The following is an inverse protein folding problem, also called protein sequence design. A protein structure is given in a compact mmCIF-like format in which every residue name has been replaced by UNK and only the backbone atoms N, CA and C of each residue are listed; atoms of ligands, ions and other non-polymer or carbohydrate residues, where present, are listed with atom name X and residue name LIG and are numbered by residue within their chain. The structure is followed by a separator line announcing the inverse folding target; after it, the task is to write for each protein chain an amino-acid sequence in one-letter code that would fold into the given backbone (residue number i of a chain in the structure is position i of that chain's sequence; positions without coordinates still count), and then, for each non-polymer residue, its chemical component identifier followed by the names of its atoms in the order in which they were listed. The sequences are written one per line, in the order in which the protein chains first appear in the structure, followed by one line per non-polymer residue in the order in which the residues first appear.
data_IF_134628359855
#
_entry.id   IF_134628359855
#
_cell.length_a   1.000
_cell.length_b   1.000
_cell.length_c   1.000
_cell.angle_alpha   90.00
_cell.angle_beta   90.00
_cell.angle_gamma   90.00
#
_symmetry.space_group_name_H-M   'P 1'
#
loop_
_entity.id
_entity.type
_entity.pdbx_description
1 polymer ?
#
# COMPACT_ATOMS: atom_id res chain seq x y z
N UNK A 1 -0.53 7.13 -2.12
CA UNK A 1 0.61 6.47 -2.86
C UNK A 1 0.43 4.95 -3.04
N UNK A 2 -1.09 4.89 -2.83
CA UNK A 2 -1.54 3.52 -3.50
C UNK A 2 -1.09 2.97 -4.85
N UNK A 3 -0.90 1.70 -5.63
CA UNK A 3 -0.98 1.38 -7.02
C UNK A 3 -1.91 0.13 -6.77
N UNK A 4 -2.60 -0.30 -8.05
CA UNK A 4 -2.73 -1.83 -8.26
C UNK A 4 -1.79 -2.23 -9.63
N UNK A 5 -1.74 -3.55 -9.66
CA UNK A 5 -1.00 -4.49 -10.32
C UNK A 5 -2.04 -5.02 -11.44
N UNK A 6 -1.96 -5.04 -12.87
CA UNK A 6 -2.38 -6.11 -13.65
C UNK A 6 -1.20 -6.82 -14.40
N UNK A 7 -1.38 -7.95 -14.28
CA UNK A 7 -0.45 -9.04 -15.32
C UNK A 7 -1.31 -10.01 -15.80
N UNK A 8 -0.71 -10.22 -16.81
CA UNK A 8 -1.70 -11.27 -17.94
C UNK A 8 -3.08 -10.83 -18.31
N UNK A 9 -4.03 -9.49 -17.78
CA UNK A 9 -5.04 -9.61 -17.91
C UNK A 9 -6.21 -9.68 -16.72
N UNK A 10 -5.39 -9.89 -15.57
CA UNK A 10 -5.13 -10.64 -14.13
C UNK A 10 -5.20 -9.25 -13.48
N UNK A 11 -5.87 -9.07 -12.14
CA UNK A 11 -5.77 -8.05 -11.14
C UNK A 11 -5.09 -8.95 -10.16
N UNK A 12 -3.60 -8.96 -10.06
CA UNK A 12 -2.74 -9.10 -8.91
C UNK A 12 -2.78 -8.50 -7.20
N UNK A 13 -2.24 -7.25 -7.57
CA UNK A 13 -2.57 -6.36 -6.42
C UNK A 13 -3.32 -5.53 -6.41
N UNK A 14 -4.03 -5.03 -5.87
CA UNK A 14 -5.23 -4.25 -5.36
C UNK A 14 -5.48 -3.34 -4.60
N UNK A 15 -6.66 -2.69 -4.54
CA UNK A 15 -7.03 -1.76 -3.15
C UNK A 15 -8.20 -2.45 -2.61
N UNK A 16 -8.31 -2.32 -1.41
CA UNK A 16 -9.56 -3.19 -0.49
C UNK A 16 -11.12 -2.98 -1.60
N UNK A 17 -11.00 -2.20 -2.06
CA UNK A 17 -12.43 -1.83 -2.92
C UNK A 17 -12.94 -0.51 -2.23
N UNK A 18 -14.71 -0.45 -2.25
CA UNK A 18 -15.00 0.82 -1.70
C UNK A 18 -16.46 0.06 -1.10
N UNK A 19 -16.24 0.04 0.11
CA UNK A 19 -17.51 -0.15 0.90
C UNK A 19 -18.81 0.16 1.21
N UNK A 20 -19.39 0.87 0.61
CA UNK A 20 -19.90 1.82 0.41
C UNK A 20 -21.42 1.09 0.20
N UNK A 21 -21.62 -0.26 -0.06
CA UNK A 21 -22.64 -1.30 -0.48
C UNK A 21 -22.76 -1.59 1.03
N UNK A 22 -22.33 -1.88 1.73
CA UNK A 22 -22.23 -2.81 3.16
C UNK A 22 -22.59 -1.84 4.11
N UNK A 23 -22.13 -1.06 4.81
CA UNK A 23 -22.60 0.09 5.83
C UNK A 23 -21.69 1.22 5.84
N UNK A 24 -21.95 2.25 5.92
CA UNK A 24 -21.30 4.06 6.76
C UNK A 24 -19.63 2.96 7.51
N UNK A 25 -20.10 2.15 8.79
CA UNK A 25 -18.39 1.63 9.04
C UNK A 25 -17.17 1.02 7.82
N UNK A 26 -17.56 0.30 7.01
CA UNK A 26 -17.14 -0.53 6.09
C UNK A 26 -16.82 0.33 5.15
N UNK A 27 -17.70 1.70 4.87
CA UNK A 27 -17.25 2.53 3.86
C UNK A 27 -16.04 3.60 4.33
N UNK A 28 -16.25 3.97 5.58
CA UNK A 28 -14.92 4.55 6.55
C UNK A 28 -13.96 3.67 6.35
N UNK A 29 -13.71 2.35 6.77
CA UNK A 29 -12.64 1.62 6.94
C UNK A 29 -12.29 1.30 5.51
N UNK A 30 -12.84 1.23 4.24
CA UNK A 30 -12.33 1.02 3.00
C UNK A 30 -11.61 2.06 2.21
N UNK A 31 -12.00 3.55 3.21
CA UNK A 31 -11.24 4.83 2.93
C UNK A 31 -10.08 4.84 3.59
N UNK A 32 -9.76 4.20 4.48
CA UNK A 32 -8.18 4.17 5.52
C UNK A 32 -7.47 3.79 4.33
N UNK A 33 -5.89 4.37 4.84
CA UNK A 33 -4.67 4.21 4.23
C UNK A 33 -4.05 2.60 4.59
N UNK A 34 -5.29 2.05 5.43
CA UNK A 34 -4.82 0.40 6.09
C UNK A 34 -5.75 -0.67 4.47
N UNK A 35 -6.40 0.36 3.63
CA UNK A 35 -7.46 -0.39 3.03
C UNK A 35 -6.89 -0.69 1.40
N UNK A 36 -5.27 0.21 1.66
CA UNK A 36 -4.54 0.71 0.23
C UNK A 36 -3.14 -0.11 0.26
N UNK A 37 -2.52 -0.44 -0.85
CA UNK A 37 -1.54 -0.81 -1.25
C UNK A 37 -0.59 0.31 -1.14
N UNK A 38 -0.16 0.46 0.31
CA UNK A 38 0.76 1.79 0.57
C UNK A 38 1.17 1.35 2.00
N UNK A 39 2.10 2.63 2.25
CA UNK A 39 2.49 2.92 3.84
C UNK A 39 2.09 3.37 4.37
N UNK A 40 1.81 2.98 5.71
CA UNK A 40 0.92 3.40 6.93
C UNK A 40 2.07 3.25 7.90
N UNK A 41 1.76 4.23 8.93
CA UNK A 41 2.35 4.27 10.30
C UNK A 41 1.17 4.23 11.10
N UNK A 42 2.03 3.39 12.79
CA UNK A 42 1.40 3.03 13.62
C UNK A 42 -0.56 2.95 13.61
N UNK A 43 -0.47 2.11 12.54
CA UNK A 43 -2.33 1.85 12.43
C UNK A 43 -3.10 3.07 11.96
N UNK A 44 -2.39 3.94 11.78
CA UNK A 44 -3.23 5.13 11.27
C UNK A 44 -3.38 5.47 9.76
N UNK A 45 -4.17 6.55 9.71
CA UNK A 45 -4.74 7.19 8.26
C UNK A 45 -3.79 8.21 7.74
N UNK A 46 -3.35 8.33 6.60
CA UNK A 46 -2.36 9.73 5.80
C UNK A 46 -3.19 10.80 6.07
N UNK A 47 -5.17 10.36 6.39
CA UNK A 47 -6.15 11.46 6.40
C UNK A 47 -7.13 11.26 7.94
N UNK A 48 -7.23 12.23 8.32
CA UNK A 48 -7.91 12.87 9.17
C UNK A 48 -9.87 12.33 9.14
N UNK A 49 -10.57 11.55 9.05
CA UNK A 49 -11.69 11.32 8.46
C UNK A 49 -12.73 12.19 9.95
N UNK A 50 -14.12 12.91 9.53
CA UNK A 50 -14.74 13.13 10.73
C UNK A 50 -15.28 11.98 11.34
N UNK A 51 -15.34 12.65 12.78
CA UNK A 51 -16.03 11.66 13.57
C UNK A 51 -17.14 11.78 14.19
N UNK A 52 -17.79 13.45 13.98
CA UNK A 52 -18.88 13.26 14.32
C UNK A 52 -19.97 12.75 13.37
N UNK A 53 -21.19 12.21 14.33
CA UNK A 53 -21.74 11.18 13.31
C UNK A 53 -22.89 12.32 12.84
N UNK A 54 -23.22 13.51 12.76
CA UNK A 54 -24.38 14.38 12.84
C UNK A 54 -23.93 15.21 11.53
N UNK A 55 -22.38 15.75 11.49
CA UNK A 55 -21.44 16.21 10.45
C UNK A 55 -21.68 15.14 9.31
N UNK A 56 -21.05 13.61 9.59
CA UNK A 56 -21.43 12.57 8.58
C UNK A 56 -22.44 12.34 7.98
N UNK A 57 -23.85 12.80 8.58
CA UNK A 57 -25.49 12.58 8.07
C UNK A 57 -25.79 13.73 7.06
N UNK A 58 -24.85 14.83 7.45
CA UNK A 58 -25.65 15.88 6.56
C UNK A 58 -24.42 15.77 5.44
N UNK A 59 -23.49 15.91 5.81
CA UNK A 59 -22.33 16.05 4.36
C UNK A 59 -21.67 14.79 3.89
N UNK A 60 -21.83 13.38 4.61
CA UNK A 60 -21.84 12.42 4.34
C UNK A 60 -19.88 12.15 4.87
N UNK A 61 -19.43 10.88 4.56
CA UNK A 61 -17.97 10.79 5.55
C UNK A 61 -16.88 11.97 5.22
N UNK A 62 -16.88 13.03 5.36
CA UNK A 62 -16.40 14.04 5.25
C UNK A 62 -14.22 14.01 6.25
N UNK A 63 -13.54 14.67 5.42
CA UNK A 63 -12.62 14.68 5.54
C UNK A 63 -12.20 15.92 6.45
N UNK A 64 -11.74 15.82 7.84
CA UNK A 64 -11.01 16.90 8.94
C UNK A 64 -10.05 17.78 8.25
N UNK A 65 -8.75 16.65 7.88
CA UNK A 65 -7.52 16.79 7.62
C UNK A 65 -7.01 16.41 6.44
N UNK A 66 -6.71 16.78 5.53
CA UNK A 66 -6.24 16.22 4.13
C UNK A 66 -4.56 16.46 4.06
N UNK A 67 -3.93 15.43 3.29
CA UNK A 67 -2.37 15.64 3.26
C UNK A 67 -2.69 16.31 1.96
N UNK A 68 -1.10 16.94 1.76
CA UNK A 68 -0.88 17.62 0.17
C UNK A 68 0.59 16.37 -0.15
N UNK A 69 0.01 16.26 -1.38
CA UNK A 69 0.88 15.69 -2.17
C UNK A 69 1.79 16.77 -2.22
N UNK A 70 2.50 16.94 -1.96
CA UNK A 70 4.63 17.52 -2.02
C UNK A 70 5.11 17.57 -3.64
N UNK A 71 5.59 16.62 -4.02
CA UNK A 71 6.20 16.38 -5.06
C UNK A 71 5.75 15.22 -5.96
N UNK A 72 5.22 15.68 -6.76
CA UNK A 72 5.06 14.60 -7.82
C UNK A 72 6.02 14.78 -9.69
N UNK A 73 6.43 13.51 -9.93
CA UNK A 73 7.41 13.56 -11.20
C UNK A 73 6.72 12.32 -11.83
N UNK A 74 6.81 12.13 -13.36
CA UNK A 74 7.24 11.13 -14.53
C UNK A 74 7.94 10.95 -15.28
N UNK A 75 8.94 10.26 -15.61
CA UNK A 75 9.56 9.97 -16.67
C UNK A 75 9.46 8.83 -17.43
N UNK A 76 9.41 9.06 -18.79
CA UNK A 76 9.26 7.89 -19.22
C UNK A 76 10.68 7.78 -20.47
N UNK A 77 11.33 6.18 -20.79
CA UNK A 77 12.30 6.44 -21.29
C UNK A 77 12.32 5.26 -21.87
N UNK A 78 12.74 4.96 -23.23
CA UNK A 78 12.94 3.81 -24.09
C UNK A 78 12.80 2.20 -22.90
N UNK A 79 13.67 1.96 -22.18
CA UNK A 79 13.45 1.13 -21.00
C UNK A 79 13.00 1.01 -20.34
N UNK A 80 12.44 2.31 -19.36
CA UNK A 80 11.65 2.23 -17.89
C UNK A 80 10.24 2.96 -18.43
N UNK A 81 9.63 3.22 -17.05
CA UNK A 81 8.73 4.20 -16.43
C UNK A 81 9.39 4.32 -15.13
N UNK A 82 9.46 5.89 -14.69
CA UNK A 82 9.68 5.80 -13.69
C UNK A 82 8.75 6.91 -12.64
N UNK A 83 7.62 6.85 -11.65
CA UNK A 83 6.90 7.56 -11.02
C UNK A 83 7.33 7.83 -9.44
N UNK A 84 7.62 9.11 -9.45
CA UNK A 84 7.99 9.54 -7.67
C UNK A 84 6.58 10.52 -7.00
N UNK A 85 6.25 10.07 -5.84
CA UNK A 85 5.12 10.91 -5.45
C UNK A 85 5.16 10.94 -3.55
N UNK A 86 5.43 12.62 -3.33
CA UNK A 86 5.32 12.57 -1.76
C UNK A 86 3.83 13.11 -0.96
N UNK A 87 4.00 12.57 0.17
CA UNK A 87 2.68 13.34 1.25
C UNK A 87 3.73 13.93 2.50
N UNK A 88 2.71 14.79 2.62
CA UNK A 88 2.95 15.35 4.26
C UNK A 88 1.96 14.62 5.30
N UNK A 89 1.03 13.62 4.88
CA UNK A 89 0.22 12.99 5.72
C UNK A 89 0.12 12.70 7.01
N UNK A 90 1.68 12.58 7.41
CA UNK A 90 2.06 11.78 8.73
C UNK A 90 2.88 12.99 9.35
N UNK A 91 3.58 13.65 8.71
CA UNK A 91 4.05 15.25 9.26
C UNK A 91 3.63 15.77 10.61
N UNK A 92 2.41 15.96 10.52
CA UNK A 92 1.91 16.55 11.62
C UNK A 92 2.09 16.10 12.65
N UNK A 93 1.58 14.47 12.66
CA UNK A 93 1.41 13.76 13.86
C UNK A 93 2.43 12.80 14.57
N UNK A 94 3.89 12.12 13.42
CA UNK A 94 4.20 11.65 13.38
C UNK A 94 6.09 12.17 13.03
N UNK A 95 6.21 13.59 12.43
CA UNK A 95 7.33 14.21 11.67
C UNK A 95 7.64 13.35 10.38
N UNK A 96 7.16 12.69 9.90
CA UNK A 96 7.77 11.66 8.86
C UNK A 96 7.12 12.41 7.62
N UNK A 97 7.34 12.68 6.32
CA UNK A 97 6.89 12.69 5.22
C UNK A 97 6.87 11.19 4.44
N UNK A 98 6.23 10.98 3.66
CA UNK A 98 6.46 9.74 2.65
C UNK A 98 6.89 9.89 1.19
N UNK A 99 7.57 9.54 0.83
CA UNK A 99 7.66 9.00 -0.55
C UNK A 99 7.68 7.79 -0.87
N UNK A 100 6.99 7.57 -2.53
CA UNK A 100 7.12 6.74 -3.12
C UNK A 100 7.58 6.80 -4.25
N UNK A 101 8.58 5.86 -4.64
CA UNK A 101 8.76 6.00 -6.25
C UNK A 101 8.86 4.35 -6.82
N UNK A 102 8.10 4.04 -8.11
CA UNK A 102 8.27 2.95 -8.71
C UNK A 102 8.65 3.62 -10.24
N UNK A 103 9.63 1.93 -10.43
CA UNK A 103 10.07 2.07 -11.76
C UNK A 103 10.11 0.49 -12.56
N UNK A 104 9.27 0.93 -13.63
CA UNK A 104 8.66 -0.04 -14.18
C UNK A 104 9.76 -0.37 -15.34
N UNK A 105 10.21 -1.90 -15.53
CA UNK A 105 11.27 -2.09 -16.64
C UNK A 105 10.60 -2.46 -17.75
N UNK A 106 10.70 -2.05 -19.05
CA UNK A 106 9.69 -2.63 -19.71
C UNK A 106 10.06 -4.01 -20.85
N UNK A 107 11.39 -4.17 -20.37
CA UNK A 107 11.91 -5.85 -20.90
C UNK A 107 11.55 -6.89 -19.70
N UNK A 108 11.89 -6.43 -18.59
CA UNK A 108 11.95 -7.48 -17.77
C UNK A 108 10.95 -7.64 -16.78
N UNK A 109 9.90 -7.66 -17.16
CA UNK A 109 7.95 -7.89 -16.51
C UNK A 109 8.90 -7.92 -15.10
N UNK A 110 9.25 -6.63 -14.70
CA UNK A 110 9.97 -6.71 -13.41
C UNK A 110 9.55 -4.85 -12.96
N UNK A 111 8.91 -4.93 -11.66
CA UNK A 111 8.92 -3.52 -11.13
C UNK A 111 9.75 -3.85 -9.96
N UNK A 112 10.25 -2.13 -9.78
CA UNK A 112 11.63 -1.67 -8.53
C UNK A 112 10.52 -0.86 -7.98
N UNK A 113 10.47 -0.73 -6.41
CA UNK A 113 9.18 0.08 -5.33
C UNK A 113 10.24 0.28 -4.41
N UNK A 114 10.20 2.04 -3.91
CA UNK A 114 10.99 2.20 -2.81
C UNK A 114 9.81 2.98 -1.53
N UNK A 115 9.76 3.00 -0.93
CA UNK A 115 9.52 3.62 0.14
C UNK A 115 10.31 4.28 1.23
N UNK A 116 10.26 5.85 1.08
CA UNK A 116 11.17 6.37 1.95
C UNK A 116 9.81 7.37 3.24
N UNK A 117 10.47 6.95 4.32
CA UNK A 117 9.90 7.71 5.32
C UNK A 117 11.17 8.92 5.83
N UNK A 118 11.05 10.25 5.37
CA UNK A 118 11.73 11.23 5.67
C UNK A 118 11.61 12.08 7.36
N UNK A 119 12.32 12.04 7.97
CA UNK A 119 12.10 12.49 9.39
C UNK A 119 12.39 14.50 9.00
N UNK A 120 10.71 15.11 9.47
CA UNK A 120 11.08 16.44 9.42
C UNK A 120 11.17 17.03 10.25
N UNK A 121 10.53 16.44 11.63
CA UNK A 121 10.39 16.89 13.30
C UNK A 121 10.95 15.90 14.17
N UNK A 122 11.65 16.23 14.90
CA UNK A 122 12.17 15.70 16.29
C UNK A 122 11.14 15.48 17.41
N UNK A 123 9.77 14.06 16.76
CA UNK A 123 9.76 13.68 18.00
C UNK A 123 10.23 12.38 18.50
N UNK A 124 9.98 12.40 19.95
CA UNK A 124 10.83 11.03 20.76
C UNK A 124 10.42 10.15 20.38
N UNK A 125 9.34 9.35 20.06
CA UNK A 125 9.00 7.97 20.47
C UNK A 125 8.99 7.35 18.51
N UNK A 126 9.83 6.56 19.00
CA UNK A 126 9.51 5.76 17.80
C UNK A 126 8.11 5.11 17.08
N UNK A 127 7.65 5.06 15.76
CA UNK A 127 6.16 4.68 15.66
C UNK A 127 6.77 3.33 14.62
N UNK A 128 5.59 2.37 14.39
CA UNK A 128 5.88 1.30 13.60
C UNK A 128 5.18 1.98 12.47
N UNK A 129 6.42 1.28 11.16
CA UNK A 129 5.58 1.59 9.93
C UNK A 129 5.23 0.09 8.89
N UNK A 130 4.44 0.03 8.17
CA UNK A 130 3.99 -1.20 7.18
C UNK A 130 3.65 -0.69 6.11
N UNK A 131 4.56 -1.24 4.82
CA UNK A 131 4.43 -1.63 3.52
C UNK A 131 2.96 -2.64 3.41
N UNK A 132 1.90 -2.08 2.82
CA UNK A 132 1.32 -3.52 2.75
C UNK A 132 0.60 -3.41 0.98
N UNK A 133 0.45 -4.79 0.68
CA UNK A 133 0.02 -4.99 -0.60
C UNK A 133 -0.91 -5.65 -0.32
N UNK A 134 -2.17 -5.42 -0.59
CA UNK A 134 -3.82 -5.86 -1.08
C UNK A 134 -3.32 -6.97 -2.23
N UNK A 135 -3.42 -8.30 -2.10
CA UNK A 135 -3.48 -9.01 -3.24
C UNK A 135 -5.32 -9.45 -3.16
N UNK A 136 -5.09 -9.58 -4.59
CA UNK A 136 -6.43 -9.28 -5.57
C UNK A 136 -7.09 -11.19 -4.85
N UNK A 137 -8.49 -10.99 -4.79
CA UNK A 137 -9.23 -12.65 -3.99
C UNK A 137 -8.95 -13.68 -5.56
N UNK A 138 -8.70 -14.92 -5.12
CA UNK A 138 -8.73 -15.99 -6.02
C UNK A 138 -6.94 -16.19 -6.33
N UNK A 139 -6.22 -15.10 -5.85
CA UNK A 139 -4.81 -15.38 -6.04
C UNK A 139 -4.06 -16.10 -4.85
N UNK A 140 -3.16 -16.78 -5.17
CA UNK A 140 -2.48 -17.69 -3.93
C UNK A 140 -1.21 -17.18 -4.08
N UNK A 141 -1.01 -17.27 -2.33
CA UNK A 141 0.51 -16.26 -1.95
C UNK A 141 1.03 -17.52 -0.89
N UNK A 142 2.44 -17.88 -0.91
CA UNK A 142 3.37 -18.60 -0.19
C UNK A 142 4.52 -17.86 -0.03
N UNK A 143 4.93 -17.61 1.24
CA UNK A 143 6.00 -17.37 1.83
C UNK A 143 7.25 -18.92 0.94
N UNK A 144 8.07 -17.95 0.07
CA UNK A 144 9.24 -18.86 -0.10
C UNK A 144 10.43 -19.38 1.20
N UNK A 145 10.65 -20.65 1.15
CA UNK A 145 11.26 -21.89 2.08
C UNK A 145 12.54 -21.08 3.11
N UNK A 146 13.04 -19.86 2.14
CA UNK A 146 13.72 -18.62 2.98
C UNK A 146 13.07 -17.72 3.28
N UNK A 147 12.22 -17.38 3.57
CA UNK A 147 10.98 -16.50 4.15
C UNK A 147 11.80 -15.06 3.51
N UNK A 148 12.41 -14.95 2.59
CA UNK A 148 13.05 -14.19 1.98
C UNK A 148 12.06 -13.28 0.47
N UNK A 149 11.04 -13.96 0.51
CA UNK A 149 10.13 -13.64 -0.84
C UNK A 149 8.90 -14.05 -0.56
N UNK A 150 7.76 -13.52 -1.38
CA UNK A 150 6.54 -14.38 -1.48
C UNK A 150 6.67 -14.40 -2.87
N UNK A 151 5.84 -15.60 -3.28
CA UNK A 151 5.54 -16.23 -4.42
C UNK A 151 3.83 -15.87 -4.60
N UNK A 152 3.39 -15.29 -5.61
CA UNK A 152 2.46 -14.77 -5.86
C UNK A 152 2.09 -15.71 -7.54
N UNK A 153 1.12 -16.27 -7.20
CA UNK A 153 0.66 -17.72 -8.36
C UNK A 153 -0.64 -16.98 -8.85
N UNK A 154 -0.59 -16.75 -10.22
CA UNK A 154 -1.65 -16.74 -11.33
C UNK A 154 -2.36 -17.49 -11.35
N UNK A 155 -3.63 -17.61 -12.15
CA UNK A 155 -4.71 -18.79 -12.15
C UNK A 155 -4.43 -19.75 -13.74
N UNK A 156 -3.44 -18.74 -14.22
CA UNK A 156 -2.54 -19.18 -15.68
C UNK A 156 -1.38 -20.04 -15.50
N UNK A 157 -1.08 -20.13 -14.34
CA UNK A 157 0.27 -21.25 -13.91
C UNK A 157 1.44 -19.73 -13.97
N UNK A 158 1.18 -19.02 -14.10
CA UNK A 158 1.95 -17.73 -14.15
C UNK A 158 2.55 -17.63 -12.43
N UNK A 159 3.83 -17.40 -12.52
CA UNK A 159 4.11 -17.16 -11.02
C UNK A 159 5.11 -15.66 -10.74
N UNK A 160 4.68 -14.99 -10.14
CA UNK A 160 5.62 -13.44 -9.58
C UNK A 160 6.52 -13.66 -8.38
N UNK A 161 7.30 -12.69 -7.99
CA UNK A 161 7.96 -12.91 -6.83
C UNK A 161 8.21 -11.46 -6.15
N UNK A 162 7.74 -11.38 -5.06
CA UNK A 162 7.64 -9.75 -4.29
C UNK A 162 8.67 -10.18 -3.40
N UNK A 163 9.87 -9.30 -3.78
CA UNK A 163 11.40 -9.40 -3.00
C UNK A 163 11.17 -8.29 -1.79
N UNK A 164 12.14 -7.96 -0.81
CA UNK A 164 12.38 -6.68 -0.58
C UNK A 164 14.00 -6.84 0.50
N UNK A 165 14.15 -5.88 0.88
CA UNK A 165 15.73 -5.85 0.97
C UNK A 165 15.23 -6.03 2.79
N UNK A 166 14.37 -6.12 3.50
CA UNK A 166 13.95 -5.71 4.77
C UNK A 166 13.36 -7.48 5.16
N UNK A 167 13.58 -8.10 4.27
CA UNK A 167 13.08 -10.04 4.67
C UNK A 167 12.28 -10.07 5.53
N UNK A 168 11.25 -9.02 6.27
CA UNK A 168 10.46 -9.58 7.16
C UNK A 168 8.88 -9.68 6.94
N UNK A 169 8.78 -10.24 5.57
CA UNK A 169 7.09 -10.30 4.98
C UNK A 169 6.04 -10.56 5.89
N UNK A 170 4.88 -10.78 6.21
CA UNK A 170 4.10 -11.30 7.03
C UNK A 170 3.24 -11.41 6.02
N UNK A 171 1.96 -12.44 5.32
CA UNK A 171 0.95 -12.58 5.07
C UNK A 171 0.00 -12.54 6.47
N UNK A 172 -1.19 -11.47 5.99
CA UNK A 172 -2.31 -11.10 7.17
C UNK A 172 -3.61 -11.93 6.16
N UNK A 173 -4.60 -12.07 6.77
CA UNK A 173 -5.76 -12.10 6.38
C UNK A 173 -6.72 -10.94 6.19
N UNK A 174 -7.48 -10.48 4.70
CA UNK A 174 -8.02 -9.18 4.88
C UNK A 174 -9.04 -9.57 4.20
N UNK A 175 -10.20 -8.28 3.82
CA UNK A 175 -11.18 -8.19 3.31
C UNK A 175 -11.27 -7.04 2.11
N UNK A 176 -12.05 -8.00 0.67
CA UNK A 176 -12.21 -6.85 -0.33
C UNK A 176 -13.94 -6.39 -0.23
N UNK A 177 -13.62 -5.45 -0.67
CA UNK A 177 -15.26 -4.89 -1.36
C UNK A 177 -15.70 -4.27 -2.15
N UNK A 178 -14.23 -4.86 -3.26
CA UNK A 178 -14.64 -4.13 -4.56
C UNK A 178 -15.76 -5.03 -5.44
N UNK A 179 -16.60 -5.90 -4.75
CA UNK A 179 -17.32 -6.97 -5.04
C UNK A 179 -18.90 -6.70 -4.62
N UNK A 180 -19.89 -5.42 -5.57
CA UNK A 180 -21.17 -4.64 -4.96
C UNK A 180 -21.80 -5.74 -3.96
N UNK A 181 -22.37 -7.28 -4.37
CA UNK A 181 -23.06 -8.06 -3.83
C UNK A 181 -22.64 -9.08 -2.43
N UNK A 182 -21.18 -9.03 -1.96
CA UNK A 182 -20.11 -9.73 -1.45
C UNK A 182 -18.89 -9.21 -0.64
N UNK A 183 -19.09 -9.54 0.63
CA UNK A 183 -17.62 -9.14 1.02
C UNK A 183 -16.69 -10.07 0.58
N UNK A 184 -15.70 -10.30 0.15
CA UNK A 184 -14.87 -11.47 -0.24
C UNK A 184 -13.27 -11.44 0.65
N UNK A 185 -13.24 -12.30 1.52
CA UNK A 185 -12.15 -12.58 1.60
C UNK A 185 -10.63 -12.53 0.83
N UNK A 186 -9.70 -12.35 1.34
CA UNK A 186 -8.73 -11.77 0.46
C UNK A 186 -7.31 -12.00 1.74
N UNK A 187 -6.14 -11.70 1.47
CA UNK A 187 -4.78 -11.45 1.90
C UNK A 187 -4.35 -10.81 1.24
N UNK A 188 -3.57 -9.92 2.49
CA UNK A 188 -2.71 -9.28 2.35
C UNK A 188 -1.11 -9.66 2.46
N UNK A 189 0.14 -9.10 1.69
CA UNK A 189 2.01 -9.13 2.43
C UNK A 189 1.75 -8.09 3.08
N UNK A 190 2.20 -7.88 4.15
CA UNK A 190 2.99 -6.71 4.62
C UNK A 190 4.67 -6.68 5.10
N UNK A 191 4.96 -5.73 4.78
CA UNK A 191 6.65 -4.98 5.49
C UNK A 191 6.65 -4.47 6.97
N UNK A 192 6.87 -4.73 7.66
CA UNK A 192 6.54 -3.97 8.89
C UNK A 192 8.30 -3.69 9.19
N UNK A 193 7.94 -2.72 10.57
CA UNK A 193 9.38 -2.12 11.25
C UNK A 193 9.15 -1.11 11.98
N UNK A 194 10.17 0.00 12.81
CA UNK A 194 10.27 0.46 13.53
C UNK A 194 11.17 1.43 12.95
N UNK A 195 10.80 2.64 13.22
CA UNK A 195 10.94 3.86 13.23
C UNK A 195 12.23 4.96 13.76
N UNK A 196 13.52 4.22 13.99
CA UNK A 196 14.39 4.90 14.92
C UNK A 196 15.15 5.41 14.18
N UNK A 197 15.39 5.92 12.74
CA UNK A 197 16.31 6.38 12.12
C UNK A 197 15.66 7.90 11.42
N UNK A 198 16.65 8.95 11.21
CA UNK A 198 16.39 10.03 10.40
C UNK A 198 15.45 9.55 9.29
N UNK A 199 15.79 8.68 8.38
CA UNK A 199 14.94 8.31 7.28
C UNK A 199 15.29 6.57 7.23
N UNK A 200 14.10 6.44 6.75
CA UNK A 200 13.78 4.60 6.63
C UNK A 200 13.61 4.30 5.04
N UNK A 201 14.28 3.37 4.64
CA UNK A 201 14.08 3.23 3.13
C UNK A 201 13.74 1.62 3.46
N UNK A 202 12.55 1.37 2.76
CA UNK A 202 12.22 0.02 2.45
C UNK A 202 12.34 -0.11 0.70
N UNK A 203 12.85 -1.03 0.19
CA UNK A 203 13.48 -1.07 -1.16
C UNK A 203 12.22 -2.64 -1.54
N UNK A 204 11.27 -2.73 -2.67
CA UNK A 204 10.85 -4.06 -2.39
C UNK A 204 11.21 -4.04 -4.34
N UNK A 205 10.91 -5.24 -4.93
CA UNK A 205 10.40 -5.65 -6.16
C UNK A 205 9.47 -6.87 -6.18
N UNK A 206 9.12 -6.82 -7.50
CA UNK A 206 7.85 -7.58 -8.32
C UNK A 206 8.41 -8.38 -8.96
N UNK A 207 9.00 -9.35 -9.94
CA UNK A 207 9.12 -9.76 -11.16
C UNK A 207 8.82 -10.87 -11.03
N UNK A 208 8.53 -11.40 -12.96
CA UNK A 208 8.00 -12.49 -12.93
C UNK A 208 8.79 -13.66 -12.68
N UNK A 209 8.38 -14.82 -12.68
CA UNK A 209 9.41 -15.62 -12.40
C UNK A 209 8.67 -17.15 -13.51
N UNK A 210 9.63 -17.45 -14.46
CA UNK A 210 9.54 -18.30 -15.59
C UNK A 210 9.55 -19.96 -15.10
#
# INVERSE_FOLDING_TARGET
LSFELIANKQKVICNSGYGKYFSSKLTLLSCSTAAHSTLYLNNTSSCIFQKNQIINKIYGNSLVEKHKVIDKSYTEDKDFYFLVASHNGYEKKYGYIHTRSIKILKKEDKILGHDELKKTKNYSNSVTYSVRFHIYPDIKIVKTKGGNSILISLSKGEGWLLKSDTNNFEIEKNIFFGNKNKIINNESVSLSGNTNEKTISIKWSIERVT
#
